data_IF_335672225777
#
_entry.id   IF_335672225777
#
_cell.length_a   1.000
_cell.length_b   1.000
_cell.length_c   1.000
_cell.angle_alpha   90.00
_cell.angle_beta   90.00
_cell.angle_gamma   90.00
#
_symmetry.space_group_name_H-M   'P 1'
#
loop_
_entity.id
_entity.type
_entity.pdbx_description
1 polymer ?
#
# COMPACT_ATOMS: atom_id res chain seq x y z
N UNK A 1 17.26 -20.55 -0.06
CA UNK A 1 16.30 -20.62 0.40
C UNK A 1 15.16 -21.92 -0.64
N UNK A 2 14.39 -22.67 0.17
CA UNK A 2 13.69 -23.32 0.16
C UNK A 2 12.51 -22.25 -0.45
N UNK A 3 12.07 -22.14 -1.64
CA UNK A 3 10.68 -21.75 -2.56
C UNK A 3 9.59 -21.70 -1.36
N UNK A 4 9.35 -22.90 -0.68
CA UNK A 4 8.41 -22.73 -0.22
C UNK A 4 8.95 -22.10 1.67
N UNK A 5 9.68 -22.09 1.99
CA UNK A 5 10.16 -21.29 3.46
C UNK A 5 9.35 -19.56 3.30
N UNK A 6 9.75 -18.87 1.56
CA UNK A 6 10.02 -17.69 1.22
C UNK A 6 8.07 -17.77 1.32
N UNK A 7 7.43 -18.38 0.82
CA UNK A 7 5.66 -18.43 0.43
C UNK A 7 5.22 -18.75 1.43
N UNK A 8 5.57 -19.57 2.91
CA UNK A 8 5.10 -18.83 3.84
C UNK A 8 5.15 -17.91 4.75
N UNK A 9 6.60 -17.31 4.63
CA UNK A 9 6.95 -15.85 5.29
C UNK A 9 6.06 -14.72 5.02
N UNK A 10 5.91 -14.99 3.30
CA UNK A 10 4.55 -13.76 2.49
C UNK A 10 2.96 -14.21 3.21
N UNK A 11 2.68 -15.55 3.13
CA UNK A 11 1.68 -16.30 3.42
C UNK A 11 1.19 -15.28 4.85
N UNK A 12 2.65 -15.84 6.23
CA UNK A 12 2.45 -14.70 7.48
C UNK A 12 1.79 -13.49 7.23
N UNK A 13 2.62 -12.87 6.46
CA UNK A 13 2.78 -11.39 6.60
C UNK A 13 1.62 -11.12 5.89
N UNK A 14 0.93 -11.71 4.94
CA UNK A 14 -0.65 -11.31 4.37
C UNK A 14 -1.74 -11.62 5.22
N UNK A 15 -1.59 -12.68 5.80
CA UNK A 15 -2.30 -12.57 7.03
C UNK A 15 -2.08 -11.91 8.52
N UNK A 16 -0.94 -11.53 8.39
CA UNK A 16 -0.85 -10.25 9.55
C UNK A 16 -1.35 -9.03 9.61
N UNK A 17 -1.29 -8.71 7.53
CA UNK A 17 -1.89 -7.65 7.30
C UNK A 17 -3.43 -7.60 7.38
N UNK A 18 -4.00 -8.72 6.85
CA UNK A 18 -5.20 -8.15 7.00
C UNK A 18 -6.03 -8.17 8.39
N UNK A 19 -5.18 -8.66 9.04
CA UNK A 19 -5.78 -8.48 10.75
C UNK A 19 -5.32 -6.83 11.19
N UNK A 20 -4.11 -6.54 10.70
CA UNK A 20 -3.88 -5.28 11.20
C UNK A 20 -4.92 -4.31 10.36
N UNK A 21 -5.31 -4.25 9.52
CA UNK A 21 -6.08 -3.63 9.01
C UNK A 21 -7.64 -4.17 9.00
N UNK A 22 -8.23 -4.60 10.32
CA UNK A 22 -9.33 -4.94 10.44
C UNK A 22 -10.09 -3.44 10.77
N UNK A 23 -10.93 -3.12 10.70
CA UNK A 23 -12.70 -3.96 10.22
C UNK A 23 -12.58 -3.55 8.65
N UNK A 24 -11.54 -2.60 8.02
CA UNK A 24 -11.08 -2.46 6.51
C UNK A 24 -11.17 -3.83 5.54
N UNK A 25 -9.91 -4.24 5.81
CA UNK A 25 -10.26 -5.75 5.76
C UNK A 25 -11.02 -7.02 5.30
N UNK A 26 -12.09 -6.59 6.62
CA UNK A 26 -13.13 -7.46 6.84
C UNK A 26 -14.55 -7.08 5.91
N UNK A 27 -14.65 -6.12 5.03
CA UNK A 27 -15.23 -5.37 3.88
C UNK A 27 -14.52 -4.42 3.01
N UNK A 28 -14.06 -5.04 2.44
CA UNK A 28 -12.80 -4.21 1.46
C UNK A 28 -13.90 -3.79 0.37
N UNK A 29 -15.22 -3.62 -0.07
CA UNK A 29 -15.65 -2.89 -0.92
C UNK A 29 -16.10 -1.87 -0.70
N UNK A 30 -16.55 -2.13 0.85
CA UNK A 30 -17.74 -0.58 1.02
C UNK A 30 -16.93 -0.26 2.28
N UNK A 31 -16.08 -0.45 3.20
CA UNK A 31 -15.19 0.12 4.11
C UNK A 31 -14.06 0.98 3.43
N UNK A 32 -13.73 1.49 4.34
CA UNK A 32 -12.10 2.41 4.44
C UNK A 32 -11.56 2.46 5.81
N UNK A 33 -10.34 2.27 6.05
CA UNK A 33 -10.32 2.30 7.52
C UNK A 33 -10.23 3.64 8.62
N UNK A 34 -10.82 4.94 7.52
CA UNK A 34 -11.46 5.87 7.94
C UNK A 34 -12.59 6.52 6.95
N UNK A 35 -12.79 7.69 7.31
CA UNK A 35 -13.74 8.85 6.91
C UNK A 35 -12.76 9.93 6.13
N UNK A 36 -11.67 10.44 6.80
CA UNK A 36 -11.14 11.36 6.39
C UNK A 36 -9.73 11.26 5.27
N UNK A 37 -8.55 10.68 5.61
CA UNK A 37 -7.22 10.72 4.94
C UNK A 37 -7.43 9.69 3.75
N UNK A 38 -8.20 8.42 4.63
CA UNK A 38 -8.01 7.29 3.21
C UNK A 38 -9.19 7.56 2.34
N UNK A 39 -10.37 8.07 2.45
CA UNK A 39 -11.26 8.71 1.59
C UNK A 39 -10.39 9.44 0.26
N UNK A 40 -9.81 10.53 0.87
CA UNK A 40 -9.20 11.28 0.08
C UNK A 40 -8.03 10.45 -0.88
N UNK A 41 -7.14 9.31 -0.22
CA UNK A 41 -6.19 9.00 -0.64
C UNK A 41 -7.18 7.72 -1.76
N UNK A 42 -7.82 7.14 -1.21
CA UNK A 42 -8.90 6.35 -2.30
C UNK A 42 -9.08 6.91 -3.88
N UNK A 43 -9.83 8.07 -3.66
CA UNK A 43 -10.07 8.93 -4.60
C UNK A 43 -8.78 9.47 -5.41
N UNK A 44 -7.17 9.44 -5.24
CA UNK A 44 -6.35 10.07 -5.61
C UNK A 44 -5.75 9.16 -6.34
N UNK A 45 -5.95 7.93 -5.64
CA UNK A 45 -5.23 6.91 -6.52
C UNK A 45 -6.40 5.81 -7.49
N UNK A 46 -7.85 6.13 -7.45
CA UNK A 46 -8.51 5.94 -8.65
C UNK A 46 -8.37 6.92 -9.42
N UNK A 47 -8.11 8.35 -9.40
CA UNK A 47 -8.13 9.71 -10.37
C UNK A 47 -6.85 8.63 -11.06
N UNK A 48 -5.61 8.43 -10.22
CA UNK A 48 -4.27 8.05 -11.14
C UNK A 48 -4.84 6.87 -12.47
N UNK A 49 -5.39 5.96 -11.54
CA UNK A 49 -5.16 4.62 -12.37
C UNK A 49 -6.79 5.69 -13.60
N UNK A 50 -7.37 6.49 -13.45
CA UNK A 50 -7.88 6.90 -14.82
C UNK A 50 -7.06 7.67 -15.66
N UNK A 51 -6.14 8.11 -14.94
CA UNK A 51 -5.51 9.34 -15.84
C UNK A 51 -4.09 8.27 -16.65
N UNK A 52 -3.78 7.33 -16.40
CA UNK A 52 -2.74 6.84 -16.58
C UNK A 52 -3.31 5.93 -18.23
N UNK A 53 -4.50 5.85 -18.41
CA UNK A 53 -4.65 5.20 -19.24
C UNK A 53 -5.57 5.97 -20.38
N UNK A 54 -6.11 7.49 -20.02
CA UNK A 54 -6.27 8.38 -20.38
C UNK A 54 -6.10 9.59 -21.27
N UNK A 55 -5.16 10.25 -20.33
CA UNK A 55 -4.51 11.44 -20.84
C UNK A 55 -3.02 11.12 -19.35
N UNK A 56 -2.32 10.45 -19.58
CA UNK A 56 -0.92 10.32 -18.28
C UNK A 56 -0.45 12.05 -18.33
N UNK A 57 -0.22 12.69 -19.76
CA UNK A 57 0.10 14.31 -19.37
C UNK A 57 -0.33 15.05 -18.47
N UNK A 58 -1.85 14.49 -18.29
CA UNK A 58 -2.88 15.46 -17.43
C UNK A 58 -3.14 15.10 -15.98
N UNK A 59 -1.86 14.15 -15.90
CA UNK A 59 -1.94 13.05 -14.33
C UNK A 59 -2.88 14.15 -13.32
N UNK A 60 -2.38 15.47 -12.68
CA UNK A 60 -2.91 16.50 -11.97
C UNK A 60 -3.70 17.30 -12.22
N UNK A 61 -4.24 17.37 -13.61
CA UNK A 61 -5.40 18.48 -13.42
C UNK A 61 -6.50 17.18 -13.24
N UNK A 62 -7.01 17.10 -11.69
CA UNK A 62 -8.10 16.65 -11.06
C UNK A 62 -9.14 17.12 -11.26
N UNK A 63 -10.63 17.10 -11.23
CA UNK A 63 -11.86 17.27 -10.85
C UNK A 63 -12.18 18.04 -10.00
N UNK A 64 -11.43 17.97 -8.49
CA UNK A 64 -10.62 18.66 -7.63
C UNK A 64 -10.57 20.33 -7.44
N UNK A 65 -11.13 20.69 -7.05
CA UNK A 65 -10.42 22.22 -7.10
C UNK A 65 -10.94 23.29 -8.09
N UNK A 66 -12.49 23.08 -8.86
CA UNK A 66 -12.49 23.07 -10.22
C UNK A 66 -12.55 25.07 -9.99
N UNK A 67 -11.77 25.79 -11.32
CA UNK A 67 -11.49 25.55 -12.31
C UNK A 67 -9.89 25.89 -11.92
N UNK A 68 -9.20 25.37 -11.03
CA UNK A 68 -8.09 25.14 -10.46
C UNK A 68 -7.11 24.13 -11.61
N UNK A 69 -6.48 24.39 -12.72
CA UNK A 69 -5.31 23.27 -13.07
C UNK A 69 -4.30 22.92 -12.30
N UNK A 70 -3.86 21.60 -12.35
CA UNK A 70 -2.60 20.71 -12.02
C UNK A 70 -3.32 21.05 -10.14
N UNK A 71 -4.60 20.75 -9.65
CA UNK A 71 -4.90 20.14 -8.09
C UNK A 71 -4.43 19.92 -7.46
N UNK A 72 -4.02 18.25 -8.01
CA UNK A 72 -3.35 17.27 -7.66
C UNK A 72 -1.29 17.87 -7.25
N UNK A 73 -1.33 18.50 -7.57
CA UNK A 73 0.23 19.21 -7.55
C UNK A 73 -0.03 19.82 -6.14
N UNK A 74 -0.89 20.26 -5.37
CA UNK A 74 -0.89 20.88 -4.02
C UNK A 74 -1.07 19.87 -3.21
N UNK A 75 -1.55 18.69 -2.99
CA UNK A 75 -1.46 17.67 -2.06
C UNK A 75 -0.63 16.66 -2.22
N UNK A 76 -0.42 15.31 -1.75
CA UNK A 76 0.30 14.43 -1.96
C UNK A 76 0.31 13.25 -3.05
N UNK A 77 1.33 13.21 -3.99
CA UNK A 77 0.84 12.30 -4.88
C UNK A 77 1.09 10.81 -4.76
N UNK A 78 0.37 9.78 -4.83
CA UNK A 78 0.30 8.59 -4.62
C UNK A 78 0.43 7.62 -6.14
N UNK A 79 1.33 8.35 -6.54
CA UNK A 79 1.67 7.17 -7.49
C UNK A 79 2.04 5.70 -7.98
N UNK A 80 3.28 5.31 -7.10
CA UNK A 80 3.51 4.18 -6.64
C UNK A 80 2.27 3.43 -6.17
N UNK A 81 1.61 4.08 -5.23
CA UNK A 81 0.34 3.45 -4.42
C UNK A 81 -0.46 3.26 -5.17
N UNK A 82 -1.02 4.16 -6.16
CA UNK A 82 -2.02 4.28 -7.61
C UNK A 82 -1.62 3.02 -8.53
N UNK A 83 -0.44 3.13 -8.94
CA UNK A 83 -0.01 1.50 -9.49
C UNK A 83 -0.40 0.51 -9.00
N UNK A 84 -0.13 0.55 -7.68
CA UNK A 84 -0.71 -0.99 -6.92
C UNK A 84 -2.16 -1.22 -7.33
N UNK A 85 -2.69 -0.06 -7.25
CA UNK A 85 -4.19 -0.28 -7.02
C UNK A 85 -4.73 -0.65 -8.24
N UNK A 86 -4.18 0.44 -9.35
CA UNK A 86 -4.44 0.37 -10.71
C UNK A 86 -4.86 -1.20 -11.05
N UNK A 87 -4.56 -1.97 -11.17
CA UNK A 87 -5.05 -3.31 -11.73
C UNK A 87 -6.70 -3.77 -11.05
N UNK A 88 -6.63 -3.47 -10.02
CA UNK A 88 -8.15 -3.58 -9.16
C UNK A 88 -9.08 -3.23 -9.66
N UNK A 89 -8.42 -1.70 -9.65
CA UNK A 89 -9.64 -0.36 -9.93
C UNK A 89 -10.11 -0.42 -11.56
N UNK A 90 -9.45 -0.99 -12.65
CA UNK A 90 -9.59 -0.83 -13.87
C UNK A 90 -10.38 -2.48 -13.79
N UNK A 91 -10.36 -3.52 -13.16
CA UNK A 91 -11.15 -4.45 -12.87
C UNK A 91 -12.39 -4.44 -12.73
N UNK A 92 -12.48 -4.02 -11.44
CA UNK A 92 -13.50 -3.65 -10.27
C UNK A 92 -14.54 -2.85 -10.62
N UNK A 93 -13.82 -1.32 -11.27
CA UNK A 93 -14.40 -0.34 -10.85
C UNK A 93 -14.13 0.60 -9.08
N UNK A 94 -14.11 -0.15 -8.33
CA UNK A 94 -14.32 -0.30 -6.92
C UNK A 94 -12.93 0.33 -6.22
N UNK A 95 -12.51 1.90 -6.15
CA UNK A 95 -11.73 2.63 -5.39
C UNK A 95 -11.69 2.03 -4.06
N UNK A 96 -12.81 1.65 -3.23
CA UNK A 96 -12.56 1.21 -1.38
C UNK A 96 -11.72 -0.30 -2.01
N UNK A 97 -12.04 -0.60 -2.46
CA UNK A 97 -11.49 -2.40 -2.61
C UNK A 97 -10.12 -1.63 -3.34
N UNK A 98 -9.75 -1.67 -4.33
CA UNK A 98 -8.38 -1.22 -4.71
C UNK A 98 -7.03 -0.34 -3.75
N UNK A 99 -7.68 0.52 -2.91
CA UNK A 99 -7.11 1.19 -1.78
C UNK A 99 -6.68 0.20 -0.52
N UNK A 100 -7.56 -0.57 0.01
CA UNK A 100 -7.51 -1.73 0.87
C UNK A 100 -6.81 -3.21 0.35
N UNK A 101 -6.88 -3.21 -1.14
CA UNK A 101 -5.68 -3.92 -1.65
C UNK A 101 -4.19 -3.87 -1.60
N UNK A 102 -4.35 -2.20 -1.78
CA UNK A 102 -2.69 -2.00 -1.68
C UNK A 102 -2.32 -1.34 -0.43
N UNK A 103 -2.91 -1.04 0.71
CA UNK A 103 -2.73 -0.90 1.82
C UNK A 103 -2.09 -2.24 2.00
N UNK A 104 -2.67 -3.18 2.24
CA UNK A 104 -2.92 -4.81 2.35
C UNK A 104 -1.47 -4.93 1.85
N UNK A 105 -1.41 -5.05 0.46
CA UNK A 105 -0.09 -5.32 -0.09
C UNK A 105 1.02 -4.40 0.39
N UNK A 106 0.84 -3.29 0.42
CA UNK A 106 1.93 -2.05 1.24
C UNK A 106 2.57 -2.95 2.33
N UNK A 107 1.89 -3.27 3.40
CA UNK A 107 2.34 -3.63 4.33
C UNK A 107 2.86 -4.81 4.31
N UNK A 108 2.64 -6.21 3.54
CA UNK A 108 3.18 -7.18 3.05
C UNK A 108 4.36 -7.14 2.39
N UNK A 109 4.83 -6.45 1.72
CA UNK A 109 6.15 -6.04 0.88
C UNK A 109 6.48 -5.32 2.11
N UNK A 110 6.36 -4.22 2.93
CA UNK A 110 7.30 -4.08 4.35
C UNK A 110 8.14 -4.93 4.84
N UNK A 111 6.80 -5.77 5.05
CA UNK A 111 7.67 -7.01 5.80
C UNK A 111 8.64 -8.01 5.17
N UNK A 112 8.44 -7.92 3.56
CA UNK A 112 9.04 -9.25 2.94
C UNK A 112 10.35 -8.47 2.26
N UNK A 113 10.08 -7.10 1.82
CA UNK A 113 11.30 -6.75 1.50
C UNK A 113 12.16 -6.49 2.38
N UNK A 114 11.87 -6.16 4.13
CA UNK A 114 12.66 -5.96 5.03
C UNK A 114 13.29 -7.60 5.81
N UNK A 115 12.38 -8.93 5.54
CA UNK A 115 13.03 -10.36 5.45
C UNK A 115 13.88 -10.42 4.98
N UNK A 116 13.80 -9.73 3.35
CA UNK A 116 15.02 -10.58 2.09
C UNK A 116 16.44 -9.45 2.69
N UNK A 117 16.49 -8.42 3.44
CA UNK A 117 17.51 -7.43 3.77
C UNK A 117 18.14 -7.75 4.84
N UNK A 118 17.36 -8.14 6.26
CA UNK A 118 17.78 -8.90 7.33
C UNK A 118 18.77 -10.39 7.07
N UNK A 119 17.77 -11.23 6.28
CA UNK A 119 18.10 -11.99 5.86
C UNK A 119 19.39 -12.06 5.06
N UNK A 120 19.77 -11.16 4.15
CA UNK A 120 21.23 -11.03 3.79
C UNK A 120 22.13 -10.46 4.54
N UNK A 121 21.65 -10.04 5.22
CA UNK A 121 23.02 -9.44 6.75
C UNK A 121 23.28 -10.69 7.31
N UNK A 122 22.08 -11.39 7.85
CA UNK A 122 22.39 -12.31 9.00
C UNK A 122 22.64 -14.08 9.01
N UNK A 123 21.79 -14.19 7.63
CA UNK A 123 21.95 -15.45 7.13
C UNK A 123 20.86 -16.33 7.80
N UNK A 124 20.05 -15.65 8.91
CA UNK A 124 19.17 -16.78 9.84
C UNK A 124 17.80 -16.39 9.35
N UNK A 125 17.05 -17.37 9.02
CA UNK A 125 15.84 -17.17 8.33
C UNK A 125 14.46 -16.10 9.28
N UNK A 126 15.11 -17.25 10.70
CA UNK A 126 14.42 -16.76 11.65
C UNK A 126 13.96 -15.37 12.22
N UNK A 127 15.42 -14.74 12.52
CA UNK A 127 16.02 -13.84 12.68
C UNK A 127 15.20 -12.28 11.51
N UNK A 128 14.97 -12.78 10.40
CA UNK A 128 14.96 -12.13 9.09
C UNK A 128 13.24 -12.22 9.50
N UNK A 129 12.67 -12.88 9.66
CA UNK A 129 11.54 -13.16 9.74
C UNK A 129 10.89 -12.06 10.97
N UNK A 130 11.47 -11.83 11.89
CA UNK A 130 10.88 -11.17 13.12
C UNK A 130 11.26 -9.86 12.88
N UNK A 131 12.55 -9.72 11.84
CA UNK A 131 13.44 -8.32 11.73
C UNK A 131 11.50 -7.41 10.52
N UNK A 132 11.47 -8.20 9.74
CA UNK A 132 10.52 -8.16 9.19
C UNK A 132 9.10 -7.98 9.50
N UNK A 133 8.46 -8.55 10.14
CA UNK A 133 7.21 -8.63 11.10
C UNK A 133 7.24 -7.60 12.27
N UNK A 134 8.43 -7.32 12.58
CA UNK A 134 8.66 -5.73 13.58
C UNK A 134 8.67 -4.31 12.89
N UNK A 135 9.45 -4.64 11.30
CA UNK A 135 9.34 -3.38 10.39
C UNK A 135 7.80 -2.87 9.77
N UNK A 136 7.40 -3.88 9.54
CA UNK A 136 5.87 -3.97 9.11
C UNK A 136 4.85 -3.48 9.73
N UNK A 137 5.11 -4.28 11.09
CA UNK A 137 3.47 -4.47 11.92
C UNK A 137 3.93 -3.94 13.70
N UNK A 138 4.20 -2.41 13.67
CA UNK A 138 4.79 -1.63 15.03
C UNK A 138 3.71 -0.49 14.91
N UNK A 139 3.91 0.28 16.68
CA UNK A 139 2.77 1.10 16.74
C UNK A 139 3.24 2.39 15.81
N UNK A 140 4.14 2.61 15.27
CA UNK A 140 4.22 3.56 13.93
C UNK A 140 3.29 3.02 13.35
N UNK A 141 3.31 1.88 12.42
CA UNK A 141 2.33 2.14 11.20
C UNK A 141 1.12 1.89 11.60
N UNK A 142 0.66 1.06 13.07
CA UNK A 142 -0.65 1.44 13.70
C UNK A 142 -1.27 2.90 13.69
N UNK A 143 -0.45 3.65 14.02
CA UNK A 143 -0.92 5.16 13.85
C UNK A 143 -1.03 5.64 12.69
N UNK A 144 0.11 5.37 11.77
CA UNK A 144 -0.21 5.89 10.10
C UNK A 144 -0.96 5.49 9.39
N UNK A 145 -1.78 4.11 9.93
CA UNK A 145 -2.15 3.06 9.20
C UNK A 145 -3.09 3.92 8.00
N UNK A 146 -3.42 4.80 8.40
CA UNK A 146 -5.07 5.90 7.38
C UNK A 146 -3.72 6.77 6.13
N UNK A 147 -2.79 6.28 6.13
CA UNK A 147 -2.26 7.07 5.12
C UNK A 147 -0.93 5.81 4.73
N UNK A 148 -1.59 5.54 3.48
CA UNK A 148 -0.74 4.62 2.87
C UNK A 148 0.72 4.90 2.84
N UNK A 149 0.69 6.34 1.82
CA UNK A 149 2.10 6.42 1.45
C UNK A 149 3.46 6.90 2.56
N UNK A 150 2.67 7.07 4.08
CA UNK A 150 3.47 7.26 5.38
C UNK A 150 4.12 4.64 5.73
N UNK A 151 2.96 3.78 5.14
CA UNK A 151 3.02 3.10 5.85
C UNK A 151 3.42 2.03 4.48
N UNK A 152 3.96 2.70 3.26
CA UNK A 152 4.96 2.15 1.96
C UNK A 152 6.22 1.99 2.22
N UNK A 153 6.85 1.29 3.49
CA UNK A 153 7.88 1.38 3.62
C UNK A 153 9.32 0.62 3.01
N UNK A 154 8.43 -0.31 1.85
CA UNK A 154 8.96 -1.47 1.00
C UNK A 154 10.78 -0.89 0.73
N UNK A 155 10.50 0.12 0.36
CA UNK A 155 11.27 0.92 -0.89
C UNK A 155 12.58 0.99 0.10
N UNK A 156 12.36 1.25 1.27
CA UNK A 156 14.03 1.61 1.93
C UNK A 156 14.86 -0.21 2.24
N UNK A 157 14.40 -1.14 2.27
CA UNK A 157 15.26 -1.90 2.43
C UNK A 157 15.38 -2.49 1.72
N UNK A 158 15.00 -2.04 -0.44
CA UNK A 158 15.38 -2.33 -1.47
C UNK A 158 16.43 -1.88 -2.00
N UNK A 159 16.37 -0.62 -1.15
CA UNK A 159 17.72 0.54 -1.45
C UNK A 159 19.19 0.05 -1.13
N UNK A 160 18.67 -0.85 -0.03
CA UNK A 160 20.63 -0.95 0.41
C UNK A 160 20.77 -2.90 0.10
#
# INVERSE_FOLDING_TARGET
MTSSRAAMAVAAYVLAAIVWTAPASLSPTDTLPDVGDPVHLAYVMAWDAHQLVRAPLSLFDSNSFYPYPSSLAFGDHLLPEALMAAPVNWLTGNAALASNLALIASLTLSAFTMFLFARRITGLESAAFVAGFAYAFNSFTRTELLRIHVVNLQWWPLAF
#
